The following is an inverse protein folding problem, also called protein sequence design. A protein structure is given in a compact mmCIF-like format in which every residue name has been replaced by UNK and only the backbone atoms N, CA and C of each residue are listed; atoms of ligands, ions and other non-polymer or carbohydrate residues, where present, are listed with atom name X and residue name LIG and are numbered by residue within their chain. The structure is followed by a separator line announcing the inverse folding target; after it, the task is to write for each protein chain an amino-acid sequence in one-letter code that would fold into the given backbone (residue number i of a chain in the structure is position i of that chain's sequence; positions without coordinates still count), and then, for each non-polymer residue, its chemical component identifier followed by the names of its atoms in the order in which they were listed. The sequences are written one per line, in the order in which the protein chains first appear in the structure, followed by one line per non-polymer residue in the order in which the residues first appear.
data_IF_430035835900
#
_entry.id   IF_430035835900
#
_cell.length_a   1.000
_cell.length_b   1.000
_cell.length_c   1.000
_cell.angle_alpha   90.00
_cell.angle_beta   90.00
_cell.angle_gamma   90.00
#
_symmetry.space_group_name_H-M   'P 1'
#
loop_
_entity.id
_entity.type
_entity.pdbx_description
1 polymer ?
#
# COMPACT_ATOMS: atom_id res chain seq x y z
N UNK A 1 -16.99 -6.90 14.04
CA UNK A 1 -16.00 -6.20 13.92
C UNK A 1 -15.09 -6.45 12.43
N UNK A 2 -14.66 -5.51 11.26
CA UNK A 2 -14.49 -5.89 10.28
C UNK A 2 -12.61 -6.54 10.05
N UNK A 3 -12.53 -8.16 9.44
CA UNK A 3 -11.24 -8.50 9.26
C UNK A 3 -10.21 -7.65 8.87
N UNK A 4 -9.16 -7.13 9.85
CA UNK A 4 -7.82 -6.23 9.97
C UNK A 4 -7.31 -6.24 8.33
N UNK A 5 -7.34 -7.98 7.78
CA UNK A 5 -6.82 -8.13 6.70
C UNK A 5 -7.42 -7.40 5.02
N UNK A 6 -8.71 -7.51 5.15
CA UNK A 6 -9.72 -7.13 3.98
C UNK A 6 -9.17 -5.73 3.48
N UNK A 7 -8.98 -5.86 2.24
CA UNK A 7 -8.82 -5.07 1.66
C UNK A 7 -9.68 -4.41 0.00
N UNK A 8 -9.58 -3.64 -0.58
CA UNK A 8 -10.13 -3.37 -1.96
C UNK A 8 -8.69 -4.28 -2.90
N UNK A 9 -9.29 -5.20 -4.10
CA UNK A 9 -8.07 -5.29 -5.01
C UNK A 9 -8.68 -4.95 -5.46
N UNK A 10 -7.09 -4.48 -5.97
CA UNK A 10 -6.86 -3.51 -7.23
C UNK A 10 -7.48 -3.91 -8.46
N UNK A 11 -7.32 -5.53 -8.87
CA UNK A 11 -7.42 -5.71 -9.96
C UNK A 11 -9.42 -6.18 -10.28
N UNK A 12 -10.04 -6.15 -9.42
CA UNK A 12 -11.25 -6.59 -9.41
C UNK A 12 -12.34 -5.60 -8.97
N UNK A 13 -11.51 -4.27 -7.86
CA UNK A 13 -12.35 -3.93 -6.82
C UNK A 13 -12.99 -4.14 -6.13
N UNK A 14 -13.03 -5.68 -6.06
CA UNK A 14 -13.99 -5.86 -4.85
C UNK A 14 -13.25 -6.24 -3.81
N UNK A 15 -13.61 -6.18 -1.88
CA UNK A 15 -12.98 -6.77 -0.93
C UNK A 15 -12.50 -8.20 -1.13
N UNK A 16 -11.37 -8.44 -0.81
CA UNK A 16 -10.56 -9.24 -0.70
C UNK A 16 -9.62 -9.66 0.43
N UNK A 17 -9.14 -10.54 1.10
CA UNK A 17 -8.33 -10.81 2.07
C UNK A 17 -6.84 -11.12 1.80
N UNK A 18 -6.38 -11.02 1.69
CA UNK A 18 -5.08 -11.33 1.99
C UNK A 18 -4.32 -12.15 2.62
N UNK A 19 -3.20 -12.89 2.47
CA UNK A 19 -2.74 -13.72 2.92
C UNK A 19 -1.23 -13.30 3.56
N UNK A 20 -0.85 -13.02 4.73
CA UNK A 20 0.02 -12.47 5.11
C UNK A 20 0.42 -13.18 6.54
N UNK A 21 1.97 -13.09 6.77
CA UNK A 21 2.68 -13.99 8.28
C UNK A 21 3.18 -12.84 8.93
N UNK A 22 3.04 -11.16 8.89
CA UNK A 22 3.59 -10.36 9.69
C UNK A 22 3.17 -9.14 9.18
N UNK A 23 3.08 -8.23 10.84
CA UNK A 23 2.80 -6.94 10.80
C UNK A 23 3.30 -6.12 9.68
N UNK A 24 4.63 -6.11 9.44
CA UNK A 24 5.53 -5.54 8.78
C UNK A 24 4.44 -5.63 7.04
N UNK A 25 4.56 -7.20 6.70
CA UNK A 25 3.78 -7.33 5.35
C UNK A 25 2.46 -6.65 5.26
N UNK A 26 1.90 -6.66 6.89
CA UNK A 26 0.93 -5.59 6.48
C UNK A 26 0.56 -4.50 6.13
N UNK A 27 1.44 -4.27 6.76
CA UNK A 27 1.94 -2.16 6.54
C UNK A 27 2.29 -2.01 5.08
N UNK A 28 3.51 -2.93 4.90
CA UNK A 28 3.84 -2.50 3.30
C UNK A 28 3.05 -3.04 2.44
N UNK A 29 1.73 -4.27 2.51
CA UNK A 29 0.89 -4.05 1.71
C UNK A 29 -0.07 -2.51 1.54
N UNK A 30 -0.40 -2.37 2.98
CA UNK A 30 -1.39 -1.49 2.60
C UNK A 30 -0.93 0.05 2.11
N UNK A 31 0.43 0.34 1.97
CA UNK A 31 1.11 1.25 1.21
C UNK A 31 1.12 0.96 0.10
N UNK A 32 1.45 -0.06 -0.20
CA UNK A 32 1.32 -0.62 -1.82
C UNK A 32 -0.02 -0.53 -2.55
N UNK A 33 -1.39 -0.68 -1.79
CA UNK A 33 -2.58 -1.03 -2.33
C UNK A 33 -2.95 0.56 -2.27
N UNK A 34 -2.47 1.38 -1.56
CA UNK A 34 -2.64 2.79 -1.89
C UNK A 34 -1.57 4.08 -2.95
N UNK A 35 -1.04 3.10 -3.73
CA UNK A 35 -0.26 3.49 -4.40
C UNK A 35 -1.02 3.76 -5.87
N UNK A 36 -0.85 5.25 -6.56
CA UNK A 36 -1.74 4.99 -7.42
C UNK A 36 -1.03 4.37 -8.96
N UNK A 37 0.08 4.31 -8.89
CA UNK A 37 0.76 3.38 -10.02
C UNK A 37 0.70 1.79 -10.05
N UNK A 38 0.37 1.56 -8.79
CA UNK A 38 0.13 -0.14 -9.28
C UNK A 38 -1.35 -0.40 -9.50
N UNK A 39 -1.64 -1.72 -10.15
CA UNK A 39 -2.61 -1.93 -11.07
C UNK A 39 -3.22 -3.18 -9.95
N UNK A 40 -1.72 -4.62 -9.76
CA UNK A 40 -2.45 -5.26 -8.82
C UNK A 40 -1.14 -6.07 -8.11
N UNK A 41 -1.58 -6.83 -6.92
CA UNK A 41 -0.77 -7.29 -6.04
C UNK A 41 -1.33 -8.89 -5.75
N UNK A 42 0.19 -9.86 -5.72
CA UNK A 42 -0.46 -10.99 -5.18
C UNK A 42 0.48 -11.45 -3.80
N UNK A 43 0.03 -11.97 -3.35
CA UNK A 43 0.73 -12.41 -2.10
C UNK A 43 1.28 -13.77 -1.89
N UNK A 44 2.43 -14.33 -1.39
CA UNK A 44 3.03 -15.55 -1.29
C UNK A 44 2.98 -16.41 -2.44
N UNK A 45 4.11 -15.94 -3.41
CA UNK A 45 4.05 -16.51 -4.85
C UNK A 45 4.82 -17.66 -4.94
N UNK A 46 4.48 -18.84 -5.00
CA UNK A 46 5.22 -20.20 -4.90
C UNK A 46 4.50 -21.16 -4.69
N UNK A 47 5.35 -22.04 -4.30
CA UNK A 47 6.91 -21.98 -4.07
C UNK A 47 7.46 -22.35 -5.67
N UNK A 48 8.74 -21.53 -5.24
CA UNK A 48 9.57 -21.09 -6.50
C UNK A 48 10.87 -22.06 -6.07
N UNK A 49 10.83 -23.13 -7.01
CA UNK A 49 12.37 -23.96 -7.22
C UNK A 49 13.42 -22.89 -6.99
N UNK A 50 14.82 -22.94 -6.51
CA UNK A 50 15.88 -21.93 -7.02
C UNK A 50 17.16 -23.31 -6.24
N UNK A 51 18.19 -22.86 -6.71
CA UNK A 51 19.35 -23.23 -6.08
C UNK A 51 20.16 -22.45 -5.56
N UNK A 52 20.21 -22.83 -4.10
CA UNK A 52 20.93 -21.92 -3.21
C UNK A 52 22.31 -21.62 -3.36
N UNK A 53 22.86 -21.22 -2.42
CA UNK A 53 24.68 -20.48 -2.50
C UNK A 53 25.00 -22.07 -2.34
N UNK A 54 24.91 -23.05 -1.85
CA UNK A 54 25.56 -24.10 -1.30
C UNK A 54 25.28 -25.40 -2.23
N UNK A 55 24.73 -24.85 -3.32
CA UNK A 55 24.74 -25.49 -4.28
C UNK A 55 22.81 -26.55 -5.01
N UNK A 56 22.38 -26.38 -3.52
CA UNK A 56 20.96 -27.28 -3.36
C UNK A 56 20.32 -26.80 -3.43
N UNK A 57 18.70 -27.68 -4.20
CA UNK A 57 17.45 -27.22 -4.32
C UNK A 57 16.98 -26.87 -3.20
N UNK A 58 16.36 -25.86 -2.68
CA UNK A 58 15.78 -25.13 -1.92
C UNK A 58 14.64 -24.41 -2.98
N UNK A 59 13.30 -23.91 -1.77
CA UNK A 59 12.00 -23.12 -2.04
C UNK A 59 11.89 -22.01 -1.39
N UNK A 60 11.50 -21.15 -2.18
CA UNK A 60 10.87 -19.75 -1.55
C UNK A 60 9.44 -19.49 -2.02
N UNK A 61 9.21 -18.74 -1.19
CA UNK A 61 8.15 -17.67 -1.49
C UNK A 61 8.15 -16.79 -1.52
N UNK A 62 7.61 -15.65 -2.55
CA UNK A 62 7.71 -14.47 -2.80
C UNK A 62 6.92 -13.80 -1.74
N UNK A 63 6.89 -13.20 -0.92
CA UNK A 63 6.02 -12.31 0.15
C UNK A 63 4.87 -11.47 -1.19
N UNK A 64 5.18 -10.60 -1.84
CA UNK A 64 4.67 -9.68 -2.79
C UNK A 64 4.84 -9.96 -4.29
N UNK A 65 3.94 -10.23 -4.89
CA UNK A 65 4.35 -9.62 -6.67
C UNK A 65 3.60 -8.52 -7.13
N UNK A 66 4.24 -7.52 -7.40
CA UNK A 66 3.21 -5.89 -7.53
C UNK A 66 3.49 -5.65 -9.16
N UNK A 67 2.08 -5.00 -9.61
CA UNK A 67 2.33 -5.03 -10.79
C UNK A 67 1.62 -3.59 -11.16
N UNK A 68 2.50 -2.97 -11.65
CA UNK A 68 2.69 -1.46 -12.32
C UNK A 68 1.81 -1.15 -13.09
N UNK A 69 1.26 0.03 -13.24
CA UNK A 69 0.32 0.48 -14.72
C UNK A 69 1.68 0.91 -15.89
N UNK A 70 2.48 1.17 -15.60
CA UNK A 70 3.74 0.77 -16.76
C UNK A 70 3.79 -0.49 -17.42
N UNK A 71 3.12 -1.71 -16.85
CA UNK A 71 3.54 -3.09 -17.20
C UNK A 71 4.79 -3.61 -15.86
N UNK A 72 5.21 -2.66 -15.60
CA UNK A 72 7.01 -3.62 -14.76
C UNK A 72 5.89 -4.26 -13.54
N UNK A 73 6.97 -5.57 -13.33
CA UNK A 73 6.31 -6.40 -12.30
C UNK A 73 7.45 -6.09 -11.68
N UNK A 74 7.63 -6.22 -10.05
CA UNK A 74 8.08 -6.11 -8.92
C UNK A 74 7.70 -6.95 -8.03
N UNK A 75 9.03 -8.04 -7.49
CA UNK A 75 9.29 -9.16 -6.72
C UNK A 75 9.43 -8.71 -5.17
N UNK A 76 8.55 -8.54 -4.28
CA UNK A 76 8.74 -8.44 -2.88
C UNK A 76 9.38 -9.09 -2.24
N UNK A 77 10.04 -9.50 -1.38
CA UNK A 77 10.49 -9.72 0.06
C UNK A 77 10.52 -9.06 1.14
N UNK A 78 9.48 -9.23 1.83
CA UNK A 78 9.66 -7.97 3.29
C UNK A 78 9.82 -8.70 4.14
N UNK A 79 10.98 -8.65 5.03
CA UNK A 79 11.64 -9.39 6.45
C UNK A 79 12.41 -8.20 7.18
N UNK A 80 12.63 -8.39 8.61
CA UNK A 80 13.09 -7.43 9.19
C UNK A 80 14.05 -7.36 9.24
N UNK A 81 14.82 -6.26 9.55
CA UNK A 81 16.18 -6.15 9.59
C UNK A 81 17.29 -7.44 10.19
N UNK A 82 16.47 -8.08 11.53
CA UNK A 82 17.28 -8.80 12.47
C UNK A 82 17.60 -9.90 11.61
N UNK A 83 16.52 -10.45 10.74
CA UNK A 83 16.66 -11.56 9.88
C UNK A 83 17.87 -11.73 8.56
N UNK A 84 18.65 -10.27 8.22
CA UNK A 84 19.28 -10.35 7.71
C UNK A 84 20.61 -10.12 8.01
N UNK A 85 21.03 -10.44 9.43
CA UNK A 85 22.02 -10.06 10.46
C UNK A 85 22.96 -11.20 9.85
N UNK A 86 22.57 -12.26 9.42
CA UNK A 86 23.79 -13.56 9.19
C UNK A 86 23.77 -13.19 7.66
N UNK A 87 23.39 -12.31 6.80
CA UNK A 87 23.82 -12.03 5.60
C UNK A 87 23.28 -13.40 5.01
N UNK A 88 22.72 -14.62 5.67
CA UNK A 88 21.96 -15.95 4.95
C UNK A 88 20.95 -15.47 3.73
N UNK A 89 20.20 -14.70 4.27
CA UNK A 89 19.05 -14.50 3.57
C UNK A 89 19.26 -13.28 2.14
N UNK A 90 20.24 -12.19 2.28
CA UNK A 90 20.98 -11.84 0.96
C UNK A 90 21.35 -12.50 0.00
N UNK A 91 21.94 -13.76 0.51
CA UNK A 91 23.10 -14.63 -0.42
C UNK A 91 21.49 -15.22 -1.33
N UNK A 92 20.50 -15.85 -0.45
CA UNK A 92 19.60 -16.57 -0.97
C UNK A 92 18.38 -15.45 -1.40
N UNK A 93 18.32 -14.12 -1.49
CA UNK A 93 17.88 -12.94 -2.49
C UNK A 93 18.90 -13.25 -3.22
N UNK A 94 19.98 -13.09 -3.74
CA UNK A 94 21.16 -13.15 -5.29
C UNK A 94 20.90 -14.34 -6.13
N UNK A 95 20.86 -15.67 -5.29
CA UNK A 95 20.29 -16.67 -5.96
C UNK A 95 19.10 -16.58 -6.67
N UNK A 96 17.82 -16.09 -5.88
CA UNK A 96 16.20 -16.12 -6.17
C UNK A 96 16.80 -14.71 -7.34
N UNK A 97 16.99 -13.90 -7.29
CA UNK A 97 17.51 -12.51 -8.82
C UNK A 97 17.83 -13.15 -9.53
N UNK A 98 18.41 -14.31 -9.73
CA UNK A 98 19.36 -14.74 -11.08
C UNK A 98 18.33 -15.84 -11.64
N UNK A 99 18.37 -16.55 -10.14
CA UNK A 99 17.36 -17.80 -11.51
C UNK A 99 15.68 -17.94 -11.20
N UNK A 100 15.38 -17.17 -11.02
CA UNK A 100 13.55 -16.76 -10.21
C UNK A 100 13.25 -15.81 -10.85
N UNK A 101 13.83 -14.10 -10.38
CA UNK A 101 12.71 -13.17 -11.15
C UNK A 101 12.51 -13.05 -12.37
N UNK A 102 13.78 -13.28 -13.14
CA UNK A 102 13.33 -13.02 -14.59
C UNK A 102 12.02 -14.12 -15.34
N UNK A 103 11.72 -14.86 -14.08
CA UNK A 103 10.14 -15.64 -14.87
C UNK A 103 9.34 -14.94 -14.15
N UNK A 104 9.20 -13.98 -13.13
CA UNK A 104 8.30 -13.82 -12.80
C UNK A 104 7.92 -12.10 -12.57
N UNK A 105 9.01 -11.48 -12.43
CA UNK A 105 9.32 -9.95 -12.30
C UNK A 105 10.33 -9.09 -12.84
N UNK A 106 10.71 -8.29 -12.86
CA UNK A 106 11.56 -7.16 -14.21
C UNK A 106 12.68 -7.03 -12.57
N UNK A 107 12.11 -7.33 -11.39
CA UNK A 107 13.25 -6.97 -10.43
C UNK A 107 12.57 -7.49 -9.06
N UNK A 108 13.38 -7.58 -8.06
CA UNK A 108 13.02 -7.80 -6.81
C UNK A 108 13.88 -6.96 -5.45
N UNK A 109 13.02 -6.69 -5.43
CA UNK A 109 13.25 -5.43 -4.03
C UNK A 109 13.24 -6.53 -2.26
N UNK A 110 14.15 -5.62 -1.31
CA UNK A 110 14.13 -6.12 -0.24
C UNK A 110 13.55 -5.03 0.82
N UNK A 111 12.42 -5.20 1.64
CA UNK A 111 11.48 -4.28 2.42
C UNK A 111 11.83 -4.52 3.84
N UNK A 112 12.07 -3.35 4.93
CA UNK A 112 12.59 -3.88 5.66
C UNK A 112 11.53 -3.11 6.53
N UNK A 113 11.30 -3.24 8.11
CA UNK A 113 11.30 -2.11 8.66
C UNK A 113 11.15 -0.28 8.57
N UNK A 114 12.50 -0.20 8.03
CA UNK A 114 13.34 0.82 8.00
C UNK A 114 12.79 1.77 6.77
N UNK A 115 12.09 0.73 5.99
CA UNK A 115 11.23 1.33 4.31
C UNK A 115 9.93 1.61 4.46
N UNK A 116 9.58 1.45 5.81
CA UNK A 116 8.04 1.96 5.97
C UNK A 116 7.41 2.94 7.30
N UNK A 117 7.28 4.26 6.79
CA UNK A 117 6.41 5.10 8.00
C UNK A 117 5.35 4.53 8.10
N UNK A 118 5.63 4.46 9.34
CA UNK A 118 4.54 4.02 10.81
C UNK A 118 3.39 4.92 10.21
N UNK A 119 3.68 6.08 10.26
CA UNK A 119 2.33 7.20 9.99
C UNK A 119 1.66 7.08 8.74
N UNK A 120 2.57 6.92 7.85
CA UNK A 120 2.15 6.54 6.32
C UNK A 120 1.30 5.27 6.26
N UNK A 121 1.57 4.12 7.13
CA UNK A 121 0.84 2.92 6.83
C UNK A 121 -0.26 2.71 7.52
N UNK A 122 -0.16 3.68 9.07
CA UNK A 122 -1.75 3.98 9.40
C UNK A 122 -2.58 4.38 8.78
N UNK A 123 -2.09 5.49 7.90
CA UNK A 123 -3.32 6.30 7.10
C UNK A 123 -3.66 5.27 5.80
N UNK A 124 -2.53 4.87 5.18
CA UNK A 124 -2.95 3.69 4.23
C UNK A 124 -4.20 2.70 4.87
N UNK A 125 -4.07 2.51 5.70
CA UNK A 125 -4.77 1.25 5.97
C UNK A 125 -6.50 2.10 6.59
N UNK A 126 -6.21 2.88 7.10
CA UNK A 126 -7.52 3.72 7.25
C UNK A 126 -7.72 4.07 6.14
N UNK A 127 -7.35 4.56 4.97
CA UNK A 127 -7.77 5.11 4.07
C UNK A 127 -9.15 3.71 3.09
N UNK A 128 -7.90 2.47 3.17
CA UNK A 128 -8.22 1.15 2.54
C UNK A 128 -9.49 0.92 3.22
N UNK A 129 -9.75 0.99 4.71
CA UNK A 129 -11.03 0.66 5.12
C UNK A 129 -11.99 1.79 4.74
N UNK A 130 -11.91 2.93 4.76
CA UNK A 130 -13.23 3.98 3.83
C UNK A 130 -13.06 3.30 2.51
N UNK A 131 -12.85 2.92 1.59
CA UNK A 131 -12.70 2.35 0.55
C UNK A 131 -13.44 1.41 0.57
N UNK A 132 -13.60 0.17 1.81
CA UNK A 132 -14.67 -0.49 1.55
C UNK A 132 -16.18 -0.44 2.11
N UNK A 133 -16.35 0.98 2.51
CA UNK A 133 -17.55 1.24 2.45
C UNK A 133 -17.79 3.02 2.22
N UNK A 134 -18.14 2.80 0.67
CA UNK A 134 -18.21 4.18 0.29
C UNK A 134 -19.76 4.68 0.66
N UNK A 135 -19.88 5.74 0.53
CA UNK A 135 -21.12 6.34 1.06
C UNK A 135 -21.06 7.66 0.15
N UNK A 136 -22.21 7.26 -1.33
CA UNK A 136 -22.31 7.87 -1.89
C UNK A 136 -23.03 9.25 -1.88
N UNK A 137 -24.29 8.92 -0.96
CA UNK A 137 -24.50 10.57 -0.23
C UNK A 137 -23.16 11.35 0.52
N UNK A 138 -22.12 10.93 0.78
CA UNK A 138 -21.58 11.98 1.25
C UNK A 138 -20.30 12.13 0.76
N UNK A 139 -20.09 11.37 -0.69
CA UNK A 139 -19.14 11.45 -1.17
C UNK A 139 -19.96 12.97 -2.51
N UNK A 140 -21.20 12.86 -2.86
CA UNK A 140 -21.76 13.87 -3.88
C UNK A 140 -21.73 15.26 -2.72
N UNK A 141 -21.74 15.04 -1.20
CA UNK A 141 -21.94 15.85 -0.97
C UNK A 141 -20.94 16.62 -0.75
N UNK A 142 -19.25 16.38 -0.10
CA UNK A 142 -18.21 16.59 -0.95
C UNK A 142 -18.03 17.18 -1.87
N UNK A 143 -18.55 16.74 -2.94
CA UNK A 143 -18.24 16.93 -4.39
C UNK A 143 -18.93 18.37 -4.78
N UNK A 144 -19.73 18.52 -3.85
CA UNK A 144 -21.02 20.14 -4.02
C UNK A 144 -20.10 20.93 -3.69
N UNK A 145 -19.91 20.92 -1.94
CA UNK A 145 -18.99 21.51 -1.11
C UNK A 145 -17.84 21.92 -2.10
N UNK A 146 -16.92 21.05 -2.50
CA UNK A 146 -15.78 21.45 -3.31
C UNK A 146 -15.88 22.31 -4.69
N UNK A 147 -16.93 22.24 -5.03
CA UNK A 147 -17.21 23.34 -6.19
C UNK A 147 -17.45 24.99 -5.94
N UNK A 148 -17.68 25.16 -4.73
CA UNK A 148 -18.09 26.35 -3.84
C UNK A 148 -16.88 26.78 -2.95
N UNK A 149 -15.86 26.12 -3.35
CA UNK A 149 -14.43 26.27 -2.62
C UNK A 149 -13.58 26.55 -3.44
N UNK A 150 -12.95 27.86 -3.58
CA UNK A 150 -11.89 28.84 -4.09
C UNK A 150 -10.79 28.91 -3.51
N UNK A 151 -9.85 27.94 -3.63
CA UNK A 151 -8.20 28.33 -2.93
C UNK A 151 -8.08 26.79 -2.27
N UNK A 152 -7.22 27.48 -1.08
CA UNK A 152 -6.85 25.99 0.15
C UNK A 152 -7.66 26.34 1.13
N UNK A 153 -8.15 25.39 1.51
CA UNK A 153 -9.16 24.30 2.73
C UNK A 153 -8.22 23.48 3.68
N UNK A 154 -8.61 23.82 4.58
CA UNK A 154 -8.35 22.64 5.95
C UNK A 154 -9.39 21.81 5.70
N UNK A 155 -8.76 20.24 6.11
CA UNK A 155 -9.84 19.00 6.22
C UNK A 155 -11.29 19.14 7.32
N UNK A 156 -10.33 19.98 8.43
CA UNK A 156 -11.59 20.41 9.24
C UNK A 156 -12.43 21.17 8.78
N UNK A 157 -12.09 22.23 8.38
CA UNK A 157 -13.10 23.44 7.74
C UNK A 157 -13.96 22.58 6.52
N UNK A 158 -13.36 21.96 5.77
CA UNK A 158 -14.31 20.98 5.01
C UNK A 158 -15.10 20.45 5.49
N UNK A 159 -14.57 19.50 6.27
CA UNK A 159 -15.76 18.50 7.72
C UNK A 159 -17.16 19.36 7.94
N UNK A 160 -16.48 20.48 8.51
CA UNK A 160 -17.63 21.19 8.97
C UNK A 160 -18.66 22.14 7.81
N UNK A 161 -17.79 22.21 6.49
CA UNK A 161 -18.94 22.69 5.39
C UNK A 161 -19.77 21.97 4.69
N UNK A 162 -19.44 20.29 4.65
CA UNK A 162 -19.76 19.10 4.41
C UNK A 162 -21.13 18.95 5.10
N UNK A 163 -21.04 18.83 6.60
CA UNK A 163 -22.04 18.52 8.06
C UNK A 163 -22.96 20.21 7.44
N UNK A 164 -22.50 21.23 7.80
CA UNK A 164 -23.68 22.14 7.15
C UNK A 164 -24.51 22.52 5.86
N UNK A 165 -24.14 21.36 5.45
CA UNK A 165 -24.98 21.49 4.00
C UNK A 165 -24.94 22.28 2.72
N UNK A 166 -23.39 23.09 2.54
CA UNK A 166 -23.35 23.94 1.91
C UNK A 166 -24.41 25.39 1.63
N UNK A 167 -24.38 26.09 3.24
CA UNK A 167 -24.61 27.48 3.09
C UNK A 167 -23.12 27.82 2.60
N UNK A 168 -23.51 28.53 1.62
CA UNK A 168 -21.97 29.51 1.62
C UNK A 168 -21.48 29.87 2.42
N UNK A 169 -19.92 29.57 2.79
CA UNK A 169 -18.85 30.66 4.18
C UNK A 169 -18.23 31.48 2.95
N UNK A 170 -18.87 32.53 3.18
CA UNK A 170 -17.60 33.53 2.55
C UNK A 170 -16.43 33.63 3.44
N UNK A 171 -15.78 33.43 2.51
CA UNK A 171 -13.90 33.02 2.62
C UNK A 171 -13.67 33.63 3.72
N UNK A 172 -13.73 33.11 5.13
CA UNK A 172 -12.73 33.63 5.73
C UNK A 172 -11.17 33.66 5.47
N UNK A 173 -10.77 34.97 5.16
CA UNK A 173 -9.32 35.33 5.06
C UNK A 173 -8.92 34.46 5.68
N UNK A 174 -7.75 33.52 5.86
CA UNK A 174 -6.96 33.65 6.36
C UNK A 174 -5.85 34.20 6.36
N UNK A 175 -5.74 35.26 7.17
CA UNK A 175 -4.74 36.11 7.57
C UNK A 175 -3.70 34.91 8.01
N UNK A 176 -2.86 35.01 7.10
CA UNK A 176 -1.36 34.64 6.95
C UNK A 176 -0.78 35.72 7.99
N UNK A 177 -0.51 34.89 9.09
CA UNK A 177 -0.31 35.74 10.64
C UNK A 177 1.89 35.46 10.24
N UNK A 178 2.55 36.07 10.08
CA UNK A 178 4.24 36.05 10.08
C UNK A 178 4.49 35.64 11.28
N UNK A 179 5.13 34.22 11.62
CA UNK A 179 6.11 34.03 12.57
C UNK A 179 6.89 33.17 12.50
#
# INVERSE_FOLDING_TARGET
MSDPRRFVDLDTGLPRRYGLDSQLEYHHLALTLVNPAVVQVREQVGPLPFIDDSGKTAKHFIDLVIQNQDGRRIAVAVKPTERLASGRFIRELECLKESIVPKIADELRLVTEHCISRVHAFNAIMYQRFALCPDQDVDARVAEVLKSVHGDISICDLTRLCRAGGARVDAFKTRVLPG
#
